data_IF_693331579060
#
_entry.id   IF_693331579060
#
_cell.length_a   1.000
_cell.length_b   1.000
_cell.length_c   1.000
_cell.angle_alpha   90.00
_cell.angle_beta   90.00
_cell.angle_gamma   90.00
#
_symmetry.space_group_name_H-M   'P 1'
#
loop_
_entity.id
_entity.type
_entity.pdbx_description
1 polymer ?
#
# COMPACT_ATOMS: atom_id res chain seq x y z
N UNK A 1 -15.83 23.19 -36.95
CA UNK A 1 -15.65 23.07 -35.75
C UNK A 1 -14.81 21.91 -34.59
N UNK A 2 -13.63 22.30 -34.74
CA UNK A 2 -12.74 20.91 -34.17
C UNK A 2 -12.64 20.79 -32.57
N UNK A 3 -12.90 19.83 -31.75
CA UNK A 3 -12.77 19.17 -30.66
C UNK A 3 -11.35 19.01 -30.44
N UNK A 4 -11.13 19.71 -30.19
CA UNK A 4 -9.51 19.69 -29.24
C UNK A 4 -9.67 18.56 -27.58
N UNK A 5 -9.47 17.02 -27.49
CA UNK A 5 -9.49 16.69 -26.72
C UNK A 5 -8.28 16.65 -25.52
N UNK A 6 -8.37 17.75 -25.06
CA UNK A 6 -7.28 17.71 -24.49
C UNK A 6 -6.63 16.69 -23.28
N UNK A 7 -5.69 15.80 -23.80
CA UNK A 7 -5.35 15.14 -22.68
C UNK A 7 -3.92 15.76 -21.68
N UNK A 8 -4.92 16.27 -20.51
CA UNK A 8 -4.00 16.93 -19.81
C UNK A 8 -3.34 16.33 -19.01
N UNK A 9 -2.12 15.45 -19.42
CA UNK A 9 -0.77 14.61 -19.51
C UNK A 9 -0.51 15.06 -18.11
N UNK A 10 -0.31 15.78 -17.18
CA UNK A 10 -0.14 16.68 -15.82
C UNK A 10 1.32 15.85 -15.73
N UNK A 11 2.40 15.65 -15.97
CA UNK A 11 4.06 15.31 -15.87
C UNK A 11 4.14 14.92 -14.44
N UNK A 12 3.84 16.13 -13.34
CA UNK A 12 3.90 15.91 -11.79
C UNK A 12 3.28 14.26 -11.58
N UNK A 13 2.07 13.84 -12.19
CA UNK A 13 1.39 12.57 -11.71
C UNK A 13 2.14 10.96 -12.09
N UNK A 14 2.89 11.16 -12.49
CA UNK A 14 3.99 10.12 -13.06
C UNK A 14 4.99 9.74 -11.92
N UNK A 15 5.28 8.49 -10.84
CA UNK A 15 6.02 7.95 -10.57
C UNK A 15 7.09 8.42 -11.66
N UNK A 16 8.55 8.69 -10.71
CA UNK A 16 10.03 8.49 -11.67
C UNK A 16 10.70 7.06 -11.09
N UNK A 17 11.50 6.53 -11.76
CA UNK A 17 12.31 5.55 -11.13
C UNK A 17 13.46 5.48 -9.98
N UNK A 18 13.37 7.32 -9.57
CA UNK A 18 14.28 7.52 -8.09
C UNK A 18 12.86 7.73 -7.11
N UNK A 19 11.77 8.05 -7.14
CA UNK A 19 10.56 7.80 -6.47
C UNK A 19 10.66 6.57 -6.10
N UNK A 20 10.51 5.23 -6.45
CA UNK A 20 11.26 3.92 -6.88
C UNK A 20 11.97 3.53 -5.56
N UNK A 21 12.43 3.91 -6.00
CA UNK A 21 14.37 4.01 -5.42
C UNK A 21 14.47 4.38 -4.17
N UNK A 22 13.64 5.26 -3.63
CA UNK A 22 13.76 6.08 -2.56
C UNK A 22 12.29 5.47 -1.11
N UNK A 23 10.90 5.17 -2.03
CA UNK A 23 10.33 3.98 -0.90
C UNK A 23 11.32 3.40 -0.69
N UNK A 24 11.53 1.95 -1.76
CA UNK A 24 12.52 0.87 -1.35
C UNK A 24 13.14 0.79 -0.23
N UNK A 25 14.04 1.99 -0.30
CA UNK A 25 14.98 2.74 0.46
C UNK A 25 14.29 2.81 2.09
N UNK A 26 13.08 3.33 1.69
CA UNK A 26 12.27 3.59 3.24
C UNK A 26 11.84 2.79 3.90
N UNK A 27 10.99 1.71 3.18
CA UNK A 27 10.68 0.55 3.49
C UNK A 27 11.86 -0.52 4.49
N UNK A 28 13.09 -0.29 3.91
CA UNK A 28 14.31 -0.94 4.65
C UNK A 28 14.69 -0.50 6.12
N UNK A 29 14.70 1.11 5.78
CA UNK A 29 15.25 1.76 7.11
C UNK A 29 14.26 1.43 7.87
N UNK A 30 12.45 1.40 7.77
CA UNK A 30 11.38 1.13 9.12
C UNK A 30 11.56 -0.03 9.43
N UNK A 31 12.13 -0.87 8.54
CA UNK A 31 12.17 -2.30 8.99
C UNK A 31 13.27 -2.99 9.95
N UNK A 32 13.96 -2.13 9.53
CA UNK A 32 15.46 -1.89 10.62
C UNK A 32 15.30 -1.59 11.37
N UNK A 33 14.49 -0.42 11.37
CA UNK A 33 14.48 0.38 13.12
C UNK A 33 13.54 -0.05 13.76
N UNK A 34 12.16 -1.00 13.22
CA UNK A 34 11.63 -1.48 14.04
C UNK A 34 11.63 -2.60 14.75
N UNK A 35 12.73 -3.45 13.88
CA UNK A 35 13.50 -5.22 14.97
C UNK A 35 14.51 -3.96 15.73
N UNK A 36 15.32 -3.20 15.66
CA UNK A 36 16.21 -2.31 16.49
C UNK A 36 15.57 -2.18 17.99
N UNK A 37 14.04 -2.01 17.78
CA UNK A 37 13.64 -1.07 19.09
C UNK A 37 13.03 -2.05 20.04
N UNK A 38 12.72 -2.91 19.62
CA UNK A 38 12.48 -4.08 20.53
C UNK A 38 12.65 -6.19 19.95
N UNK A 39 13.13 -6.29 21.31
CA UNK A 39 13.67 -8.23 20.82
C UNK A 39 12.17 -9.10 20.49
N UNK A 40 11.37 -8.28 21.17
CA UNK A 40 9.64 -9.17 20.37
C UNK A 40 9.57 -8.86 18.81
N UNK A 41 10.28 -8.13 18.27
CA UNK A 41 10.15 -7.99 16.75
C UNK A 41 11.08 -9.20 16.03
N UNK A 42 12.08 -9.51 16.59
CA UNK A 42 12.47 -10.86 16.05
C UNK A 42 12.38 -11.67 15.42
N UNK A 43 10.82 -12.47 16.29
CA UNK A 43 10.29 -13.46 15.31
C UNK A 43 9.04 -12.97 14.73
N UNK A 44 8.71 -11.48 14.74
CA UNK A 44 7.21 -10.73 14.23
C UNK A 44 7.80 -11.08 12.86
N UNK A 45 6.02 -11.91 11.43
CA UNK A 45 6.29 -11.25 10.51
C UNK A 45 6.08 -9.30 10.04
N UNK A 46 6.73 -8.84 9.80
CA UNK A 46 6.25 -8.21 9.13
C UNK A 46 6.50 -7.53 7.35
N UNK A 47 5.62 -6.77 6.80
CA UNK A 47 5.55 -6.29 5.45
C UNK A 47 5.21 -5.03 5.72
N UNK A 48 6.73 -4.32 5.11
CA UNK A 48 6.43 -2.98 5.07
C UNK A 48 6.48 -2.36 3.50
N UNK A 49 5.41 -1.65 3.21
CA UNK A 49 5.38 -1.21 1.90
C UNK A 49 5.12 0.39 2.39
N UNK A 50 6.16 0.97 1.24
CA UNK A 50 5.76 2.38 1.06
C UNK A 50 5.67 2.72 -0.24
N UNK A 51 4.64 3.49 -0.71
CA UNK A 51 4.45 4.37 -2.22
C UNK A 51 3.78 5.67 -1.78
N UNK A 52 4.40 6.58 -2.82
CA UNK A 52 4.75 7.77 -2.64
C UNK A 52 4.01 8.83 -1.20
N UNK A 53 5.03 8.23 -0.43
CA UNK A 53 4.98 9.22 1.01
C UNK A 53 3.90 8.11 1.74
N UNK A 54 3.08 7.34 1.32
CA UNK A 54 2.21 6.39 1.74
C UNK A 54 2.83 5.27 2.82
N UNK A 55 2.92 5.27 3.97
CA UNK A 55 3.61 4.01 4.83
C UNK A 55 2.46 2.70 5.11
N UNK A 56 2.89 1.30 4.70
CA UNK A 56 1.99 0.56 5.38
C UNK A 56 2.66 -0.54 6.23
N UNK A 57 2.38 -0.99 7.30
CA UNK A 57 2.69 -1.56 7.73
C UNK A 57 1.54 -2.73 8.14
N UNK A 58 1.74 -4.08 7.91
CA UNK A 58 1.50 -4.99 7.94
C UNK A 58 1.88 -6.59 8.22
N UNK A 59 1.21 -7.40 8.65
CA UNK A 59 2.22 -8.85 9.27
C UNK A 59 1.19 -8.61 11.04
N UNK A 60 1.88 -9.90 11.43
CA UNK A 60 1.95 -10.57 12.39
C UNK A 60 2.95 -10.14 13.96
N UNK A 61 2.24 -9.43 14.82
CA UNK A 61 2.77 -9.24 16.12
C UNK A 61 2.73 -9.73 17.34
N UNK A 62 2.99 -9.75 18.69
CA UNK A 62 2.78 -11.02 19.43
C UNK A 62 1.93 -10.27 20.44
N UNK A 63 1.92 -8.79 20.40
CA UNK A 63 1.24 -8.38 21.40
C UNK A 63 0.87 -6.43 20.84
N UNK A 64 -0.09 -6.16 21.64
CA UNK A 64 -0.86 -4.68 21.32
C UNK A 64 0.75 -4.14 21.76
N UNK A 65 1.35 -3.80 22.50
CA UNK A 65 2.52 -2.51 22.70
C UNK A 65 3.54 -3.08 21.40
N UNK A 66 4.12 -4.07 21.02
CA UNK A 66 5.26 -3.83 19.56
C UNK A 66 3.93 -3.71 18.73
N UNK A 67 2.56 -3.64 18.85
CA UNK A 67 2.25 -2.49 17.37
C UNK A 67 1.73 -1.15 17.61
N UNK A 68 1.75 -0.58 18.56
CA UNK A 68 1.95 0.95 18.90
C UNK A 68 3.13 1.12 18.95
N UNK A 69 4.20 0.48 19.42
CA UNK A 69 5.97 0.40 18.97
C UNK A 69 6.17 0.89 17.68
N UNK A 70 5.68 -0.31 17.20
CA UNK A 70 6.04 -0.41 14.91
C UNK A 70 5.35 1.36 15.12
N UNK A 71 4.62 1.59 15.19
CA UNK A 71 3.50 2.93 14.96
C UNK A 71 4.97 4.08 15.11
N UNK A 72 5.14 4.32 16.93
CA UNK A 72 5.76 5.17 16.93
C UNK A 72 7.34 5.07 16.54
N UNK A 73 7.87 4.21 16.20
CA UNK A 73 9.33 4.02 15.46
C UNK A 73 9.15 4.24 14.27
N UNK A 74 7.80 4.50 13.30
CA UNK A 74 7.95 4.94 11.85
C UNK A 74 7.69 6.00 11.95
N UNK A 75 6.64 6.78 12.92
CA UNK A 75 6.58 8.13 12.86
C UNK A 75 7.75 8.92 13.13
N UNK A 76 8.59 8.34 14.04
CA UNK A 76 9.84 9.19 14.36
C UNK A 76 11.04 9.34 13.51
N UNK A 77 10.57 8.49 12.48
CA UNK A 77 11.21 9.04 10.99
C UNK A 77 11.39 10.36 9.96
N UNK A 78 12.66 10.98 9.97
CA UNK A 78 12.56 12.27 9.48
C UNK A 78 11.74 12.16 7.73
N UNK A 79 12.01 11.38 7.34
CA UNK A 79 11.51 10.81 6.09
C UNK A 79 9.80 10.43 6.03
N UNK A 80 9.47 10.58 7.12
CA UNK A 80 7.98 9.64 6.81
C UNK A 80 7.05 10.87 8.01
N UNK A 81 5.80 10.89 7.03
CA UNK A 81 4.98 11.53 7.50
C UNK A 81 4.19 11.11 8.25
N UNK A 82 3.74 11.56 9.71
CA UNK A 82 3.01 10.34 10.65
C UNK A 82 1.62 10.30 10.20
N UNK A 83 0.86 11.38 9.41
CA UNK A 83 -0.37 11.86 9.08
C UNK A 83 -0.61 10.28 7.67
N UNK A 84 0.28 9.81 7.53
CA UNK A 84 0.44 8.87 6.24
C UNK A 84 1.01 7.44 6.63
N UNK A 85 0.72 7.33 8.10
CA UNK A 85 1.19 5.97 8.30
C UNK A 85 -0.01 4.77 9.09
N UNK A 86 -0.16 4.06 8.22
CA UNK A 86 -1.27 2.99 8.32
C UNK A 86 -0.51 1.81 8.88
N UNK A 87 -1.29 1.63 10.26
CA UNK A 87 -0.60 0.38 10.80
C UNK A 87 -1.97 -0.81 10.83
N UNK A 88 -1.84 -1.61 10.25
CA UNK A 88 -2.47 -2.64 9.56
C UNK A 88 -2.13 -4.00 10.53
N UNK A 89 -0.85 -4.16 11.51
CA UNK A 89 -0.47 -5.23 12.35
C UNK A 89 -1.37 -5.38 12.81
N UNK A 90 -1.65 -7.24 13.23
CA UNK A 90 -2.80 -7.93 13.61
C UNK A 90 -2.02 -8.62 14.76
N UNK A 91 -2.29 -8.69 16.14
CA UNK A 91 -2.16 -9.08 17.18
C UNK A 91 -2.12 -10.79 17.38
N UNK A 92 -1.12 -11.57 16.70
CA UNK A 92 -1.58 -12.97 17.01
C UNK A 92 0.00 -13.77 16.45
N UNK A 93 -0.10 -15.20 16.71
CA UNK A 93 1.01 -15.93 16.33
C UNK A 93 1.38 -15.70 14.76
N UNK A 94 2.43 -16.11 14.38
CA UNK A 94 2.65 -16.17 12.70
C UNK A 94 1.67 -17.06 12.19
N UNK A 95 1.90 -16.35 11.53
CA UNK A 95 0.69 -17.53 9.93
C UNK A 95 1.65 -18.63 9.30
N UNK A 96 0.97 -19.21 8.93
CA UNK A 96 1.30 -20.41 7.49
C UNK A 96 2.04 -19.85 6.53
N UNK A 97 3.32 -20.36 6.38
CA UNK A 97 3.47 -20.65 4.69
C UNK A 97 2.66 -20.35 3.62
N UNK A 98 1.31 -21.82 3.96
CA UNK A 98 0.12 -22.12 2.57
C UNK A 98 -0.08 -20.51 2.32
N UNK A 99 -1.10 -19.65 3.81
CA UNK A 99 -1.90 -18.91 3.33
C UNK A 99 -0.52 -17.19 2.86
N UNK A 100 0.75 -16.84 2.89
CA UNK A 100 1.64 -15.84 2.05
C UNK A 100 1.56 -16.49 1.11
N UNK A 101 1.27 -17.58 0.19
CA UNK A 101 1.49 -18.51 -1.08
C UNK A 101 0.43 -18.07 -1.60
N UNK A 102 -0.87 -17.98 -0.97
CA UNK A 102 -2.38 -18.02 -1.38
C UNK A 102 -2.01 -16.15 -1.51
N UNK A 103 -1.41 -15.34 -0.76
CA UNK A 103 -1.69 -13.62 -0.90
C UNK A 103 -0.72 -13.47 -2.28
N UNK A 104 0.61 -13.77 -2.26
CA UNK A 104 1.43 -14.06 -2.97
C UNK A 104 0.75 -13.74 -4.83
N UNK A 105 0.10 -14.81 -4.87
CA UNK A 105 -1.39 -15.89 -6.24
C UNK A 105 -2.35 -14.70 -5.93
N UNK A 106 -2.85 -14.40 -5.16
CA UNK A 106 -3.90 -13.14 -5.27
C UNK A 106 -3.32 -11.88 -5.72
N UNK A 107 -2.54 -11.49 -4.76
CA UNK A 107 -1.76 -10.02 -5.45
C UNK A 107 -1.10 -10.38 -6.97
N UNK A 108 -0.79 -11.16 -7.79
CA UNK A 108 -0.94 -11.21 -9.19
C UNK A 108 -1.79 -11.16 -10.14
N UNK A 109 -3.31 -12.15 -9.35
CA UNK A 109 -4.46 -11.84 -10.02
C UNK A 109 -4.76 -10.32 -10.25
N UNK A 110 -4.85 -10.02 -8.84
CA UNK A 110 -5.54 -8.51 -9.17
C UNK A 110 -4.96 -7.87 -10.13
N UNK A 111 -3.34 -7.46 -9.82
CA UNK A 111 -2.55 -6.73 -10.57
C UNK A 111 -3.15 -6.87 -11.98
N UNK A 112 -3.10 -8.33 -12.82
CA UNK A 112 -3.11 -8.43 -13.93
C UNK A 112 -4.09 -7.74 -14.06
N UNK A 113 -5.69 -7.81 -13.42
CA UNK A 113 -6.80 -7.66 -13.78
C UNK A 113 -6.91 -6.01 -14.14
N UNK A 114 -6.51 -5.47 -12.78
CA UNK A 114 -5.90 -3.81 -13.43
C UNK A 114 -5.99 -3.42 -14.28
N UNK A 115 -4.55 -4.36 -15.08
CA UNK A 115 -3.35 -3.79 -15.81
C UNK A 115 -4.42 -3.83 -17.30
N UNK A 116 -5.51 -4.68 -17.39
CA UNK A 116 -6.10 -5.34 -18.56
C UNK A 116 -7.33 -4.52 -18.51
N UNK A 117 -7.89 -3.58 -17.35
CA UNK A 117 -9.35 -3.47 -17.50
C UNK A 117 -8.64 -1.48 -17.91
N UNK A 118 -9.43 -0.94 -19.33
CA UNK A 118 -8.64 -0.02 -20.03
C UNK A 118 -9.06 1.60 -19.18
N UNK A 119 -10.22 1.12 -18.55
CA UNK A 119 -10.70 2.46 -17.32
C UNK A 119 -9.67 3.01 -16.26
N UNK A 120 -9.10 1.72 -15.75
CA UNK A 120 -8.09 1.68 -14.42
C UNK A 120 -6.67 2.27 -14.81
N UNK A 121 -6.59 3.27 -13.39
CA UNK A 121 -4.87 3.78 -13.80
C UNK A 121 -4.48 2.85 -12.91
N UNK A 122 -3.90 1.18 -13.48
CA UNK A 122 -3.22 0.73 -12.89
C UNK A 122 -1.65 0.95 -12.47
N UNK A 123 -1.25 1.78 -13.31
CA UNK A 123 -0.40 2.09 -12.86
C UNK A 123 0.57 3.00 -11.70
N UNK A 124 -1.25 3.63 -11.42
CA UNK A 124 -1.00 4.75 -9.76
C UNK A 124 -1.27 4.05 -8.43
N UNK A 125 -1.48 2.69 -8.66
CA UNK A 125 -2.35 2.14 -7.76
C UNK A 125 -0.93 0.76 -7.03
N UNK A 126 -0.18 0.91 -6.01
CA UNK A 126 0.14 -0.54 -5.34
C UNK A 126 -0.56 -0.90 -4.81
N UNK A 127 -0.59 -2.75 -4.79
CA UNK A 127 -1.32 -3.66 -4.43
C UNK A 127 -0.18 -4.47 -3.54
N UNK A 128 -1.14 -4.58 -2.39
CA UNK A 128 -0.17 -5.07 -1.45
C UNK A 128 -1.55 -6.45 -0.54
N UNK A 129 -1.47 -7.46 -0.76
CA UNK A 129 -2.46 -8.55 -0.11
C UNK A 129 -1.38 -9.06 0.82
N UNK A 130 -2.35 -9.03 2.28
CA UNK A 130 -2.11 -10.16 3.55
C UNK A 130 -3.16 -10.52 3.84
N UNK A 131 -3.19 -11.89 4.61
CA UNK A 131 -4.20 -12.80 4.94
C UNK A 131 -5.70 -12.70 4.65
N UNK A 132 -5.27 -12.66 2.54
CA UNK A 132 -6.66 -12.43 1.97
C UNK A 132 -7.44 -10.71 1.99
N UNK A 133 -6.97 -10.11 2.86
CA UNK A 133 -6.88 -8.70 2.61
C UNK A 133 -5.87 -8.16 1.60
N UNK A 134 -6.79 -7.52 0.82
CA UNK A 134 -5.98 -6.37 -0.77
C UNK A 134 -6.27 -4.91 -0.16
N UNK A 135 -5.00 -4.37 0.20
CA UNK A 135 -4.57 -3.21 0.53
C UNK A 135 -4.33 -2.29 -0.82
N UNK A 136 -5.22 -1.39 -1.53
CA UNK A 136 -4.54 -0.85 -2.43
C UNK A 136 -4.19 1.11 -2.22
N UNK A 137 -2.65 1.19 -2.45
CA UNK A 137 -2.16 2.27 -1.83
C UNK A 137 -1.77 2.97 -3.48
N UNK A 138 -2.17 4.49 -3.11
CA UNK A 138 -2.00 5.14 -4.22
C UNK A 138 -2.50 6.82 -4.16
N UNK A 139 -1.92 7.46 -4.80
CA UNK A 139 -2.05 9.30 -4.41
C UNK A 139 -3.47 9.02 -6.16
N UNK A 140 -4.46 9.18 -5.84
CA UNK A 140 -5.71 9.12 -6.87
C UNK A 140 -6.52 10.18 -7.03
N UNK A 141 -7.54 10.37 -7.64
CA UNK A 141 -8.77 10.77 -7.37
C UNK A 141 -9.47 9.66 -7.18
N UNK A 142 -10.79 10.75 -6.33
CA UNK A 142 -11.17 9.51 -5.70
C UNK A 142 -12.30 8.77 -6.98
N UNK A 143 -12.75 9.27 -7.97
CA UNK A 143 -13.56 8.94 -9.21
C UNK A 143 -12.11 7.70 -9.56
N UNK A 144 -10.72 8.09 -10.01
CA UNK A 144 -10.04 6.97 -10.10
C UNK A 144 -9.85 5.41 -9.36
N UNK A 145 -10.09 6.30 -7.61
CA UNK A 145 -10.06 5.10 -6.58
C UNK A 145 -11.54 3.86 -6.38
N UNK A 146 -12.23 4.91 -6.94
CA UNK A 146 -13.58 3.96 -7.60
C UNK A 146 -13.65 3.13 -8.24
N UNK A 147 -13.20 3.23 -9.31
CA UNK A 147 -12.57 2.44 -10.76
C UNK A 147 -11.92 0.99 -9.78
N UNK A 148 -10.40 1.49 -9.50
CA UNK A 148 -10.03 0.38 -9.03
C UNK A 148 -10.55 -0.22 -8.06
N UNK A 149 -11.39 0.20 -6.94
CA UNK A 149 -11.98 -0.91 -6.15
C UNK A 149 -12.82 -1.86 -6.80
N UNK A 150 -13.87 -0.77 -7.60
CA UNK A 150 -15.26 -1.63 -8.32
C UNK A 150 -14.21 -3.04 -9.20
N UNK A 151 -13.57 -2.55 -9.82
CA UNK A 151 -12.50 -3.84 -10.74
C UNK A 151 -11.92 -5.25 -9.54
N UNK A 152 -11.28 -4.48 -8.44
CA UNK A 152 -11.14 -5.59 -7.31
C UNK A 152 -12.23 -6.41 -7.15
N UNK A 153 -12.93 -5.70 -6.81
CA UNK A 153 -14.17 -6.70 -6.22
C UNK A 153 -14.56 -7.74 -7.10
N UNK A 154 -14.31 -7.85 -8.11
CA UNK A 154 -14.50 -8.68 -9.05
C UNK A 154 -13.76 -9.70 -9.14
N UNK A 155 -12.74 -9.79 -8.12
CA UNK A 155 -11.18 -10.51 -8.58
C UNK A 155 -11.74 -11.78 -7.38
N UNK A 156 -11.86 -13.14 -7.57
CA UNK A 156 -12.32 -14.39 -6.65
C UNK A 156 -10.92 -14.39 -5.69
N UNK A 157 -11.53 -14.93 -4.46
CA UNK A 157 -10.93 -14.48 -3.24
C UNK A 157 -10.08 -13.79 -2.78
N UNK A 158 -10.58 -12.42 -2.68
CA UNK A 158 -10.61 -11.06 -2.03
C UNK A 158 -11.82 -11.10 -1.18
N UNK A 159 -11.05 -11.07 0.38
CA UNK A 159 -12.09 -11.36 1.42
C UNK A 159 -12.45 -9.78 1.79
N UNK A 160 -11.65 -9.01 1.67
CA UNK A 160 -11.63 -7.62 2.12
C UNK A 160 -10.60 -6.66 1.11
N UNK A 161 -11.26 -5.46 0.90
CA UNK A 161 -10.42 -4.42 0.57
C UNK A 161 -9.94 -3.61 1.53
N UNK A 162 -8.92 -2.73 1.32
CA UNK A 162 -8.86 -1.55 2.28
C UNK A 162 -8.02 -0.56 1.38
N UNK A 163 -8.66 0.77 1.53
CA UNK A 163 -7.80 2.10 0.88
C UNK A 163 -7.25 2.73 1.39
N UNK A 164 -6.15 2.80 1.19
CA UNK A 164 -5.31 3.41 1.69
C UNK A 164 -4.49 4.54 0.30
N UNK A 165 -5.32 5.32 0.43
CA UNK A 165 -5.66 6.55 -0.78
C UNK A 165 -5.50 7.80 -0.16
N UNK A 166 -4.54 8.72 -0.99
CA UNK A 166 -3.80 9.73 -0.67
C UNK A 166 -4.97 10.46 -1.46
N UNK A 167 -5.88 11.32 -1.73
CA UNK A 167 -7.15 11.76 -2.55
C UNK A 167 -6.45 12.86 -3.07
N UNK A 168 -6.22 13.56 -4.54
CA UNK A 168 -5.97 14.75 -5.00
C UNK A 168 -7.23 15.28 -4.63
N UNK A 169 -6.47 16.65 -4.89
CA UNK A 169 -7.39 17.78 -4.52
C UNK A 169 -8.46 17.61 -5.99
N UNK A 170 -9.52 17.91 -5.44
CA UNK A 170 -10.42 18.33 -7.19
C UNK A 170 -10.05 19.77 -7.37
N UNK A 171 -9.54 20.06 -8.95
CA UNK A 171 -9.51 21.71 -9.15
C UNK A 171 -10.83 22.25 -9.28
N UNK A 172 -11.37 23.25 -7.96
CA UNK A 172 -11.91 24.46 -7.95
C UNK A 172 -12.82 24.52 -9.31
N UNK A 173 -13.92 24.21 -9.44
CA UNK A 173 -14.69 24.26 -10.52
C UNK A 173 -15.43 25.69 -10.72
#
# INVERSE_FOLDING_TARGET
LTLTTACTNNPEERRTPGDLIDDNALEFVIAKEIRAADEGFASAHLVITVYDGLVLLLGEVASPRLKEKATEVTESLYKVDPDKVYNYLTVQGPISMLARTNDSYLSGKVKARLLVAAEVPAGKVKVVTENGVVYLMGKISRSDGELVVAEVQKSFGVQKIVKVFDYLSEPAS
#
